data_IF_848405821625
#
_entry.id   IF_848405821625
#
_cell.length_a   1.000
_cell.length_b   1.000
_cell.length_c   1.000
_cell.angle_alpha   90.00
_cell.angle_beta   90.00
_cell.angle_gamma   90.00
#
_symmetry.space_group_name_H-M   'P 1'
#
loop_
_entity.id
_entity.type
_entity.pdbx_description
1 polymer ?
#
# COMPACT_ATOMS: atom_id res chain seq x y z
N UNK A 1 23.45 9.30 21.14
CA UNK A 1 21.89 10.28 21.53
C UNK A 1 20.74 9.75 21.80
N UNK A 2 19.70 10.42 22.89
CA UNK A 2 18.93 9.58 23.56
C UNK A 2 18.12 10.50 23.66
N UNK A 3 16.57 9.64 23.27
CA UNK A 3 15.45 10.75 23.07
C UNK A 3 13.87 9.87 24.41
N UNK A 4 13.96 10.87 24.89
CA UNK A 4 12.61 10.41 25.83
C UNK A 4 10.82 9.78 24.83
N UNK A 5 10.40 8.80 25.46
CA UNK A 5 9.33 8.66 25.02
C UNK A 5 8.31 9.73 25.05
N UNK A 6 7.58 9.62 24.23
CA UNK A 6 6.26 10.37 24.61
C UNK A 6 5.11 10.05 24.60
N UNK A 7 4.13 10.98 25.84
CA UNK A 7 3.20 9.87 26.48
C UNK A 7 2.00 9.43 25.67
N UNK A 8 2.32 9.19 23.92
CA UNK A 8 1.64 8.53 23.45
C UNK A 8 2.28 7.61 22.50
N UNK A 9 3.21 7.20 23.62
CA UNK A 9 4.19 6.26 22.78
C UNK A 9 4.47 6.47 21.92
N UNK A 10 5.45 7.36 21.15
CA UNK A 10 5.98 8.07 20.28
C UNK A 10 7.61 8.51 20.54
N UNK A 11 8.39 7.85 19.80
CA UNK A 11 9.67 8.29 19.53
C UNK A 11 9.60 9.26 18.38
N UNK A 12 10.42 10.19 18.57
CA UNK A 12 10.90 11.19 17.21
C UNK A 12 12.28 10.63 16.79
N UNK A 13 12.57 10.12 15.94
CA UNK A 13 13.84 9.95 15.05
C UNK A 13 14.55 11.09 14.40
N UNK A 14 15.68 11.38 14.88
CA UNK A 14 16.18 12.52 14.65
C UNK A 14 16.60 12.65 13.37
N UNK A 15 16.73 14.31 12.96
CA UNK A 15 16.68 14.81 11.39
C UNK A 15 17.90 14.22 10.77
N UNK A 16 18.90 13.81 11.66
CA UNK A 16 20.15 13.39 11.41
C UNK A 16 20.47 12.09 11.03
N UNK A 17 19.64 11.09 11.31
CA UNK A 17 19.58 9.73 11.21
C UNK A 17 18.94 9.59 9.59
N UNK A 18 17.39 10.32 10.10
CA UNK A 18 16.81 10.39 8.94
C UNK A 18 17.42 10.61 7.41
N UNK A 19 18.31 11.63 7.35
CA UNK A 19 19.26 11.98 6.08
C UNK A 19 20.35 10.90 6.08
N UNK A 20 20.90 10.52 6.78
CA UNK A 20 21.80 9.19 6.73
C UNK A 20 21.31 7.82 5.93
N UNK A 21 19.88 7.08 6.53
CA UNK A 21 19.16 6.60 5.56
C UNK A 21 18.58 6.64 4.23
N UNK A 22 18.63 8.19 3.70
CA UNK A 22 17.54 9.05 2.98
C UNK A 22 16.12 8.30 3.08
N UNK A 23 15.79 8.62 4.26
CA UNK A 23 14.22 8.85 4.28
C UNK A 23 13.44 10.26 4.57
N UNK A 24 12.45 10.04 3.64
CA UNK A 24 11.10 11.61 3.91
C UNK A 24 10.78 10.73 4.85
N UNK A 25 10.14 12.52 5.22
CA UNK A 25 8.39 12.59 6.05
C UNK A 25 7.65 11.47 5.24
N UNK A 26 6.49 10.94 5.78
CA UNK A 26 5.54 10.04 5.17
C UNK A 26 6.72 8.19 4.94
N UNK A 27 7.29 8.39 4.68
CA UNK A 27 8.03 6.89 4.52
C UNK A 27 7.31 6.12 5.62
N UNK A 28 7.23 5.15 4.75
CA UNK A 28 7.08 4.08 5.90
C UNK A 28 7.99 3.17 6.25
N UNK A 29 8.14 2.56 7.57
CA UNK A 29 9.02 1.57 8.46
C UNK A 29 8.32 0.39 9.15
N UNK A 30 8.79 -0.88 8.86
CA UNK A 30 8.66 -2.06 9.17
C UNK A 30 9.19 -1.82 10.82
N UNK A 31 8.06 -2.27 11.96
CA UNK A 31 8.71 -2.34 13.15
C UNK A 31 9.26 -4.22 13.50
N UNK A 32 10.24 -4.35 13.42
CA UNK A 32 10.71 -5.77 14.75
C UNK A 32 11.13 -5.39 15.81
N UNK A 33 10.54 -6.51 16.48
CA UNK A 33 11.02 -6.68 17.95
C UNK A 33 12.43 -7.85 17.78
N UNK A 34 13.24 -7.30 18.43
CA UNK A 34 14.15 -8.53 18.85
C UNK A 34 14.41 -9.03 20.60
N UNK A 35 13.33 -8.38 21.25
CA UNK A 35 13.04 -8.72 22.54
C UNK A 35 13.59 -7.82 23.41
N UNK A 36 15.11 -6.99 23.01
CA UNK A 36 15.75 -6.16 23.41
C UNK A 36 15.90 -4.78 22.84
N UNK A 37 15.56 -5.00 21.47
CA UNK A 37 16.33 -3.48 20.43
C UNK A 37 14.52 -3.82 19.59
N UNK A 38 14.04 -2.18 19.22
CA UNK A 38 13.47 -2.48 18.01
C UNK A 38 14.30 -1.70 16.93
N UNK A 39 13.43 -2.65 15.87
CA UNK A 39 14.75 -2.95 14.54
C UNK A 39 13.53 -2.02 13.74
N UNK A 40 13.84 -0.94 12.94
CA UNK A 40 12.96 -0.39 11.81
C UNK A 40 13.61 -0.04 10.54
N UNK A 41 12.63 -0.57 9.24
CA UNK A 41 13.37 -0.71 8.25
C UNK A 41 12.49 -0.33 7.20
N UNK A 42 13.04 0.71 6.55
CA UNK A 42 12.58 1.34 5.46
C UNK A 42 11.56 0.33 4.80
N UNK A 43 10.65 0.22 4.14
CA UNK A 43 9.45 -0.17 3.18
C UNK A 43 8.78 0.83 2.40
N UNK A 44 9.05 0.49 1.04
CA UNK A 44 8.38 1.33 -0.04
C UNK A 44 7.17 -0.28 0.21
N UNK A 45 6.08 0.70 0.22
CA UNK A 45 4.86 0.09 -0.45
C UNK A 45 5.19 0.06 -2.16
N UNK A 46 5.66 -1.17 -2.27
CA UNK A 46 5.39 -1.77 -3.74
C UNK A 46 3.94 -1.60 -4.03
N UNK A 47 3.63 -0.06 -4.83
CA UNK A 47 1.31 -0.45 -5.33
C UNK A 47 1.91 -1.51 -5.64
N UNK A 48 1.04 -2.91 -5.08
CA UNK A 48 0.88 -4.13 -5.67
C UNK A 48 -0.12 -4.03 -6.88
N UNK A 49 -0.54 -2.80 -7.55
CA UNK A 49 -1.28 -2.71 -8.62
C UNK A 49 0.05 -2.45 -9.97
N UNK A 50 -0.10 -3.22 -10.89
CA UNK A 50 0.50 -2.90 -11.99
C UNK A 50 -0.17 -2.14 -13.18
N UNK A 51 0.33 -1.07 -13.79
CA UNK A 51 -0.58 -0.51 -14.66
C UNK A 51 -1.23 -1.01 -15.42
N UNK A 52 -1.23 -2.88 -15.31
CA UNK A 52 -2.34 -3.37 -16.43
C UNK A 52 -4.05 -3.33 -15.29
N UNK A 53 -3.21 -3.11 -14.10
CA UNK A 53 -4.75 -3.31 -12.94
C UNK A 53 -5.44 -2.11 -12.99
N UNK A 54 -4.65 -1.10 -12.97
CA UNK A 54 -4.91 0.46 -13.37
C UNK A 54 -5.73 0.44 -14.82
N UNK A 55 -5.36 -0.19 -16.02
CA UNK A 55 -5.87 0.23 -17.05
C UNK A 55 -7.40 -1.03 -16.83
N UNK A 56 -7.55 -2.31 -16.40
CA UNK A 56 -8.60 -2.75 -16.02
C UNK A 56 -9.87 -2.32 -14.80
N UNK A 57 -9.19 -1.51 -14.11
CA UNK A 57 -10.08 -0.50 -12.98
C UNK A 57 -10.49 0.39 -14.02
N UNK A 58 -9.83 1.14 -14.70
CA UNK A 58 -10.39 2.15 -15.81
C UNK A 58 -11.45 1.83 -16.90
N UNK A 59 -11.22 0.50 -17.44
CA UNK A 59 -12.39 -0.19 -18.30
C UNK A 59 -13.76 -0.05 -17.36
N UNK A 60 -13.72 -0.83 -16.59
CA UNK A 60 -14.72 -1.38 -15.54
C UNK A 60 -15.20 0.06 -15.17
N UNK A 61 -14.50 1.00 -14.52
CA UNK A 61 -15.48 2.24 -14.48
C UNK A 61 -16.13 3.13 -15.29
N UNK A 62 -15.12 2.73 -17.11
CA UNK A 62 -15.67 3.70 -17.78
C UNK A 62 -17.15 2.47 -18.64
N UNK A 63 -17.26 1.40 -17.96
CA UNK A 63 -18.36 0.30 -18.37
C UNK A 63 -19.55 0.47 -17.37
N UNK A 64 -18.58 1.14 -16.39
CA UNK A 64 -20.26 1.78 -15.34
C UNK A 64 -21.31 2.51 -15.98
N UNK A 65 -21.49 2.80 -17.07
CA UNK A 65 -22.27 3.23 -17.73
C UNK A 65 -23.59 2.08 -17.89
N UNK A 66 -23.13 1.01 -18.06
CA UNK A 66 -24.24 -0.25 -17.86
C UNK A 66 -24.63 -0.54 -16.88
N UNK A 67 -25.78 -0.34 -17.03
CA UNK A 67 -26.06 -0.94 -15.27
C UNK A 67 -26.77 -2.30 -15.66
N UNK A 68 -26.32 -3.23 -15.25
CA UNK A 68 -26.30 -4.81 -15.34
C UNK A 68 -27.59 -5.21 -14.58
N UNK A 69 -28.72 -5.35 -14.73
CA UNK A 69 -29.65 -5.60 -14.02
C UNK A 69 -29.59 -6.83 -12.96
N UNK A 70 -28.65 -8.02 -12.75
CA UNK A 70 -28.59 -8.94 -12.30
C UNK A 70 -27.27 -9.09 -12.03
N UNK A 71 -26.71 -9.73 -10.91
CA UNK A 71 -25.38 -9.63 -10.36
C UNK A 71 -24.65 -11.23 -11.31
N UNK A 72 -25.67 -11.88 -11.65
CA UNK A 72 -25.49 -13.17 -12.59
C UNK A 72 -24.84 -13.09 -13.88
N UNK A 73 -25.38 -11.73 -14.37
CA UNK A 73 -24.76 -11.26 -15.48
C UNK A 73 -23.34 -11.10 -15.49
N UNK A 74 -23.61 -9.82 -14.25
CA UNK A 74 -21.92 -9.34 -14.51
C UNK A 74 -20.89 -10.45 -14.51
N UNK A 75 -21.38 -11.30 -13.50
CA UNK A 75 -20.06 -12.76 -13.26
C UNK A 75 -19.86 -13.43 -14.52
N UNK A 76 -20.88 -13.32 -15.75
CA UNK A 76 -20.63 -14.22 -16.42
C UNK A 76 -20.06 -13.27 -17.73
N UNK A 77 -20.05 -11.86 -17.96
CA UNK A 77 -19.12 -11.59 -18.55
C UNK A 77 -17.85 -11.55 -18.12
N UNK A 78 -17.49 -11.07 -16.72
CA UNK A 78 -16.71 -11.15 -16.03
C UNK A 78 -15.47 -12.45 -16.25
N UNK A 79 -16.56 -13.79 -16.25
CA UNK A 79 -15.73 -15.16 -16.33
C UNK A 79 -15.35 -15.35 -18.17
N UNK A 80 -16.05 -14.88 -19.30
CA UNK A 80 -15.81 -14.57 -20.05
C UNK A 80 -14.76 -14.27 -20.81
N UNK A 81 -14.41 -12.88 -19.87
CA UNK A 81 -12.91 -11.70 -20.06
C UNK A 81 -11.82 -12.46 -19.66
N UNK A 82 -12.15 -13.42 -19.08
CA UNK A 82 -10.86 -14.00 -17.89
C UNK A 82 -10.22 -15.36 -18.56
N UNK A 83 -11.45 -15.78 -19.69
CA UNK A 83 -10.86 -17.23 -20.28
C UNK A 83 -10.36 -16.66 -21.75
N UNK A 84 -10.32 -16.01 -22.46
CA UNK A 84 -9.89 -15.19 -23.29
C UNK A 84 -8.12 -14.82 -23.90
N UNK A 85 -7.60 -15.21 -22.65
CA UNK A 85 -6.23 -14.88 -23.05
C UNK A 85 -5.62 -16.49 -22.44
#
# INVERSE_FOLDING_TARGET
MVRQLSQRNTITIPAKVLKEIGSKPGDLFEIENDGTRIILIPKTIEDKFTELEWKKLGKIAKEKGKLYKNAEDAKKHMKVLINEV
#
